data_IF_682293695729
#
_entry.id   IF_682293695729
#
_cell.length_a   1.000
_cell.length_b   1.000
_cell.length_c   1.000
_cell.angle_alpha   90.00
_cell.angle_beta   90.00
_cell.angle_gamma   90.00
#
_symmetry.space_group_name_H-M   'P 1'
#
loop_
_entity.id
_entity.type
_entity.pdbx_description
1 polymer ?
#
# COMPACT_ATOMS: atom_id res chain seq x y z
N UNK A 1 1.66 -12.52 -1.80
CA UNK A 1 1.54 -11.55 -2.42
C UNK A 1 2.82 -10.80 -2.40
N UNK A 2 2.85 -9.70 -1.13
CA UNK A 2 4.20 -9.48 -0.41
C UNK A 2 5.38 -10.12 -0.92
N UNK A 3 5.29 -11.31 -0.09
CA UNK A 3 6.10 -12.28 0.34
C UNK A 3 6.78 -12.30 -0.92
N UNK A 4 6.22 -12.84 -1.97
CA UNK A 4 6.45 -13.21 -3.35
C UNK A 4 7.06 -11.95 -4.30
N UNK A 5 7.06 -10.67 -3.80
CA UNK A 5 7.59 -9.64 -4.24
C UNK A 5 9.02 -9.44 -4.15
N UNK A 6 9.02 -9.45 -2.49
CA UNK A 6 10.16 -9.90 -1.73
C UNK A 6 11.37 -10.41 -1.90
N UNK A 7 10.83 -11.89 -2.38
CA UNK A 7 11.66 -12.61 -3.35
C UNK A 7 12.57 -12.28 -4.19
N UNK A 8 12.01 -11.57 -4.92
CA UNK A 8 12.54 -10.79 -6.37
C UNK A 8 13.33 -9.97 -5.95
N UNK A 9 13.45 -8.73 -5.26
CA UNK A 9 13.92 -7.64 -5.10
C UNK A 9 15.17 -8.18 -4.77
N UNK A 10 14.83 -9.37 -3.33
CA UNK A 10 16.28 -10.10 -2.22
C UNK A 10 16.81 -10.49 -3.44
N UNK A 11 16.87 -11.05 -4.62
CA UNK A 11 17.61 -12.20 -5.62
C UNK A 11 17.43 -13.17 -5.47
N UNK A 12 16.18 -13.64 -4.36
CA UNK A 12 15.86 -15.13 -3.73
C UNK A 12 15.21 -15.86 -5.49
N UNK A 13 14.48 -15.22 -6.08
CA UNK A 13 13.71 -15.43 -6.74
C UNK A 13 13.72 -14.35 -8.13
N UNK A 14 14.17 -15.10 -9.44
CA UNK A 14 14.51 -14.99 -10.65
C UNK A 14 13.61 -13.80 -10.87
N UNK A 15 12.62 -13.86 -11.26
CA UNK A 15 11.20 -12.65 -11.34
C UNK A 15 10.10 -13.47 -10.79
N UNK A 16 8.70 -12.48 -11.00
CA UNK A 16 7.83 -12.89 -10.98
C UNK A 16 6.25 -12.18 -11.58
N UNK A 17 5.49 -13.00 -12.13
CA UNK A 17 4.84 -12.03 -13.27
C UNK A 17 3.55 -12.10 -12.28
N UNK A 18 2.60 -10.99 -12.13
CA UNK A 18 1.38 -10.71 -11.37
C UNK A 18 0.37 -10.84 -12.25
N UNK A 19 -0.87 -10.96 -12.09
CA UNK A 19 -2.50 -11.20 -12.20
C UNK A 19 -2.56 -9.71 -13.59
N UNK A 20 -3.08 -9.84 -14.24
CA UNK A 20 -3.44 -8.80 -15.13
C UNK A 20 -4.02 -7.33 -14.97
N UNK A 21 -3.46 -6.39 -14.53
CA UNK A 21 -4.27 -4.91 -14.21
C UNK A 21 -4.82 -4.47 -15.77
N UNK A 22 -6.12 -3.74 -15.52
CA UNK A 22 -7.21 -3.27 -16.43
C UNK A 22 -7.73 -2.14 -15.94
N UNK A 23 -7.62 -1.11 -17.15
CA UNK A 23 -7.75 0.22 -17.05
C UNK A 23 -8.08 1.03 -18.30
N UNK A 24 -7.85 2.27 -18.15
CA UNK A 24 -7.81 2.88 -19.70
C UNK A 24 -6.90 4.29 -19.50
N UNK A 25 -5.97 3.67 -20.41
CA UNK A 25 -5.16 4.51 -20.48
C UNK A 25 -5.13 6.27 -21.02
N UNK A 26 -5.55 7.31 -20.01
CA UNK A 26 -5.23 8.80 -20.28
C UNK A 26 -3.99 9.09 -20.90
N UNK A 27 -4.24 10.80 -21.43
CA UNK A 27 -2.85 11.00 -22.24
C UNK A 27 -1.68 11.20 -21.22
N UNK A 28 -1.47 11.52 -19.98
CA UNK A 28 -0.43 11.19 -18.89
C UNK A 28 -1.10 10.35 -17.94
N UNK A 29 -1.91 9.48 -17.90
CA UNK A 29 -1.96 8.60 -16.84
C UNK A 29 -2.54 7.71 -16.64
N UNK A 30 -2.38 6.05 -16.25
CA UNK A 30 -3.25 4.90 -16.11
C UNK A 30 -4.21 5.01 -15.14
N UNK A 31 -5.37 4.85 -15.69
CA UNK A 31 -6.30 4.97 -14.98
C UNK A 31 -7.35 3.39 -14.18
N UNK A 32 -6.76 2.72 -13.54
CA UNK A 32 -6.58 1.43 -12.93
C UNK A 32 -7.97 0.89 -12.31
N UNK A 33 -9.06 0.15 -13.39
CA UNK A 33 -10.37 -0.18 -13.13
C UNK A 33 -10.34 -1.28 -11.91
N UNK A 34 -9.32 -2.69 -12.62
CA UNK A 34 -9.30 -3.22 -11.54
C UNK A 34 -7.60 -3.45 -11.06
N UNK A 35 -6.95 -3.74 -9.74
CA UNK A 35 -5.33 -4.02 -9.68
C UNK A 35 -4.59 -3.16 -8.92
N UNK A 36 -6.01 -2.30 -8.16
CA UNK A 36 -5.52 -1.14 -7.92
C UNK A 36 -5.06 -1.22 -6.06
N UNK A 37 -5.27 -2.15 -5.14
CA UNK A 37 -4.49 -2.93 -4.86
C UNK A 37 -2.94 -3.00 -4.75
N UNK A 38 -2.77 -4.15 -5.58
CA UNK A 38 -1.46 -4.39 -6.27
C UNK A 38 -0.96 -3.61 -6.77
N UNK A 39 -1.33 -2.40 -7.58
CA UNK A 39 -0.49 -0.77 -7.87
C UNK A 39 -0.18 -0.11 -6.26
N UNK A 40 -1.24 -0.46 -5.80
CA UNK A 40 -0.68 0.27 -4.17
C UNK A 40 0.27 -0.26 -3.63
N UNK A 41 0.28 -1.42 -3.84
CA UNK A 41 1.16 -2.16 -3.23
C UNK A 41 3.04 -2.06 -3.84
N UNK A 42 2.79 -2.33 -4.90
CA UNK A 42 3.79 -1.97 -5.88
C UNK A 42 4.51 -0.63 -5.61
N UNK A 43 3.58 0.50 -5.40
CA UNK A 43 3.93 2.19 -4.95
C UNK A 43 4.94 1.95 -3.58
N UNK A 44 4.05 1.44 -2.54
CA UNK A 44 4.44 1.53 -1.30
C UNK A 44 5.82 0.53 -1.50
N UNK A 45 6.18 -0.46 -2.34
CA UNK A 45 7.45 -1.20 -2.38
C UNK A 45 8.50 -0.57 -2.75
N UNK A 46 8.17 0.79 -4.04
CA UNK A 46 8.94 1.02 -4.85
C UNK A 46 9.48 2.18 -3.62
N UNK A 47 8.75 2.67 -2.84
CA UNK A 47 9.18 4.08 -2.00
C UNK A 47 9.66 3.45 -0.60
N UNK A 48 9.73 1.81 -0.33
CA UNK A 48 10.38 1.45 0.59
C UNK A 48 11.66 1.22 0.23
N UNK A 49 11.97 1.03 -1.18
CA UNK A 49 13.30 0.36 -1.71
C UNK A 49 13.86 2.27 -2.03
N UNK A 50 13.55 3.21 -1.83
CA UNK A 50 13.69 4.57 -2.40
C UNK A 50 14.22 4.94 -3.30
N UNK A 51 13.15 4.53 -4.25
CA UNK A 51 12.76 5.04 -5.61
C UNK A 51 11.86 6.32 -5.49
N UNK A 52 12.18 7.00 -6.82
CA UNK A 52 11.80 8.41 -7.04
C UNK A 52 10.34 7.86 -7.19
N UNK A 53 9.13 8.52 -6.52
CA UNK A 53 8.21 8.24 -6.68
C UNK A 53 7.39 10.05 -6.79
N UNK A 54 8.09 10.96 -7.53
CA UNK A 54 7.55 12.08 -8.17
C UNK A 54 7.12 12.23 -9.35
N UNK A 55 6.11 13.09 -9.60
CA UNK A 55 6.21 13.73 -10.87
C UNK A 55 7.26 15.02 -11.05
N UNK A 56 7.31 15.47 -12.13
CA UNK A 56 8.41 16.48 -12.41
C UNK A 56 7.86 17.58 -11.36
N UNK A 57 6.85 17.86 -11.38
CA UNK A 57 6.05 19.05 -10.36
C UNK A 57 6.37 19.16 -8.69
N UNK A 58 6.89 17.59 -8.42
CA UNK A 58 7.27 17.03 -7.27
C UNK A 58 6.20 16.35 -6.45
N UNK A 59 4.79 15.85 -7.34
CA UNK A 59 3.76 15.68 -6.71
C UNK A 59 3.84 13.94 -6.58
N UNK A 60 3.25 13.29 -6.00
CA UNK A 60 3.05 11.49 -5.98
C UNK A 60 2.60 11.07 -7.27
N UNK A 61 2.95 10.34 -7.79
CA UNK A 61 2.80 9.30 -9.08
C UNK A 61 1.43 8.91 -8.82
N UNK A 62 1.20 8.13 -7.73
CA UNK A 62 -0.41 7.79 -7.49
C UNK A 62 -1.22 8.88 -6.94
N UNK A 63 -2.24 8.78 -7.62
CA UNK A 63 -3.39 9.75 -7.55
C UNK A 63 -4.68 8.99 -6.77
N UNK A 64 -5.11 9.36 -6.35
CA UNK A 64 -6.36 9.45 -5.40
C UNK A 64 -7.33 10.01 -6.20
N UNK A 65 -8.26 10.61 -7.10
CA UNK A 65 -9.28 11.43 -7.68
C UNK A 65 -10.42 11.52 -6.53
N UNK A 66 -10.97 10.22 -6.01
CA UNK A 66 -12.07 10.61 -5.29
C UNK A 66 -11.92 10.07 -3.69
N UNK A 67 -10.55 10.46 -3.24
CA UNK A 67 -10.09 10.32 -1.93
C UNK A 67 -9.27 11.40 -2.04
N UNK A 68 -9.49 12.33 -1.15
CA UNK A 68 -9.10 13.06 -0.87
C UNK A 68 -7.70 13.12 -0.12
N UNK A 69 -7.82 12.44 1.30
CA UNK A 69 -7.35 12.18 2.46
C UNK A 69 -6.38 11.20 1.81
N UNK A 70 -6.38 10.06 1.06
CA UNK A 70 -5.48 9.28 0.36
C UNK A 70 -4.69 9.81 -0.60
N UNK A 71 -4.88 10.62 -1.36
CA UNK A 71 -4.27 11.31 -2.23
C UNK A 71 -2.88 12.47 -1.38
N UNK A 72 -3.67 12.99 -0.40
CA UNK A 72 -2.53 13.69 0.20
C UNK A 72 -1.78 13.29 0.95
N UNK A 73 -2.13 11.66 1.39
CA UNK A 73 -1.02 11.27 2.28
C UNK A 73 0.13 10.49 1.11
N UNK A 74 -0.38 10.22 0.35
CA UNK A 74 1.03 9.64 -0.86
C UNK A 74 1.32 10.94 -1.43
N UNK A 75 1.03 12.51 -1.70
CA UNK A 75 1.83 13.56 -1.69
C UNK A 75 2.82 13.57 -0.60
N UNK A 76 2.17 13.68 0.58
CA UNK A 76 3.45 13.90 1.69
C UNK A 76 4.33 12.15 1.87
N UNK A 77 4.19 11.60 1.31
CA UNK A 77 4.82 10.62 2.10
C UNK A 77 5.94 10.23 1.05
N UNK A 78 6.05 10.46 -0.57
CA UNK A 78 6.82 10.50 -1.29
C UNK A 78 8.15 11.60 -1.10
N UNK A 79 7.90 12.60 -0.11
CA UNK A 79 8.83 13.33 0.61
C UNK A 79 9.62 12.80 1.21
N UNK A 80 9.41 11.91 1.73
CA UNK A 80 10.58 10.92 3.16
C UNK A 80 11.17 9.89 2.56
N UNK A 81 11.55 10.01 2.95
CA UNK A 81 12.38 8.33 2.64
C UNK A 81 12.19 7.22 3.80
N UNK A 82 12.30 5.82 3.48
CA UNK A 82 10.87 4.50 4.36
C UNK A 82 12.35 4.64 5.47
N UNK A 83 13.63 4.31 4.85
CA UNK A 83 14.80 3.88 5.86
C UNK A 83 14.84 5.07 6.84
N UNK A 84 14.40 6.07 6.95
CA UNK A 84 14.37 7.10 8.27
C UNK A 84 13.87 6.31 9.01
N UNK A 85 12.47 5.89 9.04
CA UNK A 85 11.30 5.74 9.71
C UNK A 85 12.07 4.33 10.63
N UNK A 86 12.07 3.84 9.32
CA UNK A 86 12.82 1.97 9.91
C UNK A 86 13.76 2.51 10.94
N UNK A 87 15.06 3.10 10.61
CA UNK A 87 16.05 3.47 11.93
C UNK A 87 15.17 3.70 13.21
N UNK A 88 14.82 4.81 13.02
CA UNK A 88 13.83 5.71 14.22
C UNK A 88 13.33 4.55 15.05
N UNK A 89 12.41 3.85 14.41
CA UNK A 89 11.75 2.45 15.09
C UNK A 89 13.13 1.52 15.65
N UNK A 90 13.62 1.07 15.22
CA UNK A 90 14.65 0.58 15.55
C UNK A 90 15.49 0.89 16.69
N UNK A 91 15.82 2.60 17.28
CA UNK A 91 16.33 3.42 17.67
C UNK A 91 15.79 3.13 18.87
N UNK A 92 14.04 3.14 18.99
CA UNK A 92 13.32 3.61 19.63
C UNK A 92 12.90 2.47 20.56
N UNK A 93 12.76 1.19 19.96
CA UNK A 93 12.98 -0.65 20.51
C UNK A 93 13.86 -0.59 20.95
N UNK A 94 15.02 -0.22 20.95
CA UNK A 94 16.10 -0.79 21.53
C UNK A 94 16.34 0.43 23.42
N UNK A 95 16.07 1.76 23.21
CA UNK A 95 15.60 2.44 24.47
C UNK A 95 14.39 1.40 25.10
N UNK A 96 13.62 1.63 24.10
CA UNK A 96 12.23 0.84 25.34
C UNK A 96 13.08 -0.33 25.53
N UNK A 97 13.49 -1.42 25.44
CA UNK A 97 14.35 -2.72 25.73
C UNK A 97 15.10 -2.22 26.59
N UNK A 98 16.31 -1.82 26.82
CA UNK A 98 16.71 -0.88 28.09
C UNK A 98 15.98 -0.73 28.83
N UNK A 99 14.92 0.33 28.81
CA UNK A 99 14.13 0.76 29.91
C UNK A 99 13.72 -0.54 30.60
N UNK A 100 12.94 -1.26 29.71
CA UNK A 100 12.42 -2.80 30.15
C UNK A 100 13.71 -3.45 31.58
N UNK A 101 14.75 -3.02 30.32
CA UNK A 101 15.66 -4.57 31.26
C UNK A 101 16.21 -3.58 32.64
N UNK A 102 16.16 -2.26 32.53
CA UNK A 102 16.63 -1.57 34.04
C UNK A 102 15.50 -1.36 34.81
N UNK A 103 13.92 -1.71 34.41
CA UNK A 103 13.23 -2.15 35.08
C UNK A 103 13.19 -3.31 36.26
N UNK A 104 13.41 -4.04 35.16
CA UNK A 104 13.27 -5.81 35.60
C UNK A 104 14.43 -5.93 36.78
N UNK A 105 15.79 -5.37 36.48
CA UNK A 105 16.62 -5.32 37.21
C UNK A 105 16.75 -4.63 39.02
N UNK A 106 15.56 -4.04 39.43
CA UNK A 106 15.11 -3.30 40.23
C UNK A 106 14.36 -4.53 41.44
N UNK A 107 14.71 -4.28 43.04
CA UNK A 107 14.11 -5.02 43.44
C UNK A 107 12.62 -5.45 43.10
N UNK A 108 11.80 -6.43 43.45
CA UNK A 108 10.48 -6.48 43.31
C UNK A 108 9.40 -6.09 43.53
N UNK A 109 9.79 -5.50 45.36
CA UNK A 109 8.12 -4.80 45.28
C UNK A 109 8.43 -3.07 45.03
N UNK A 110 10.10 -2.30 44.43
CA UNK A 110 10.20 -1.31 43.79
C UNK A 110 9.66 -1.67 41.75
N UNK A 111 9.30 -2.42 41.39
CA UNK A 111 8.85 -2.33 39.90
C UNK A 111 7.76 -2.17 39.37
N UNK A 112 7.87 -0.97 38.68
CA UNK A 112 6.57 -0.81 38.01
C UNK A 112 6.03 -1.91 36.54
N UNK A 113 4.77 -2.46 37.14
CA UNK A 113 4.07 -3.90 36.27
C UNK A 113 3.95 -2.59 34.75
N UNK A 114 4.04 -1.63 34.43
CA UNK A 114 3.45 -1.29 33.34
C UNK A 114 4.97 -1.43 32.57
N UNK A 115 5.85 -1.03 33.25
CA UNK A 115 7.31 -1.22 32.49
C UNK A 115 7.74 -2.13 32.33
N UNK A 116 7.39 -3.39 32.52
CA UNK A 116 8.06 -4.72 32.48
C UNK A 116 7.93 -5.33 31.10
N UNK A 117 7.39 -4.80 30.12
CA UNK A 117 6.94 -5.09 28.56
C UNK A 117 7.92 -4.20 27.99
N UNK A 118 8.59 -4.39 26.97
CA UNK A 118 9.04 -3.43 26.06
C UNK A 118 8.45 -3.26 24.79
N UNK A 119 8.37 -2.03 24.49
CA UNK A 119 7.47 -1.49 22.89
C UNK A 119 7.87 -1.70 22.19
N UNK A 120 7.70 -2.77 20.49
CA UNK A 120 8.43 -2.31 19.41
C UNK A 120 7.99 -1.59 18.63
N UNK A 121 8.55 -0.54 18.41
CA UNK A 121 7.87 0.46 17.34
C UNK A 121 8.11 0.19 16.22
N UNK A 122 7.07 0.47 15.16
CA UNK A 122 7.02 0.19 14.00
C UNK A 122 7.24 1.40 13.06
N UNK A 123 7.58 1.10 11.67
CA UNK A 123 7.91 2.31 10.73
C UNK A 123 6.16 3.12 10.77
N UNK A 124 5.32 2.72 10.48
CA UNK A 124 4.37 3.22 10.84
C UNK A 124 3.71 4.15 12.17
N UNK A 125 4.35 3.50 13.13
CA UNK A 125 3.59 4.09 14.01
C UNK A 125 4.65 5.49 14.26
N UNK A 126 5.88 5.32 13.74
CA UNK A 126 6.90 6.96 13.13
C UNK A 126 5.99 7.53 12.29
N UNK A 127 5.82 7.13 11.65
CA UNK A 127 4.91 8.04 10.60
C UNK A 127 3.70 8.56 10.82
N UNK A 128 3.75 8.09 12.10
CA UNK A 128 1.77 8.88 12.68
C UNK A 128 1.67 9.50 13.39
N UNK A 129 3.01 9.92 14.41
CA UNK A 129 3.27 10.68 15.16
C UNK A 129 4.65 12.08 14.47
N UNK A 130 4.41 11.91 13.16
CA UNK A 130 4.90 13.05 12.26
C UNK A 130 4.21 14.21 12.46
N UNK A 131 4.66 15.60 12.37
CA UNK A 131 3.57 16.61 12.37
C UNK A 131 2.89 16.60 11.02
N UNK A 132 3.83 16.62 9.81
CA UNK A 132 2.85 16.58 8.56
C UNK A 132 1.54 15.04 8.87
N UNK A 133 1.75 14.53 9.35
CA UNK A 133 0.25 13.24 9.68
C UNK A 133 -0.88 13.89 10.25
N UNK A 134 -1.56 14.13 9.14
CA UNK A 134 -2.68 14.84 9.53
C UNK A 134 -3.26 13.84 10.68
N UNK A 135 -4.46 14.53 11.94
CA UNK A 135 -5.03 13.25 12.59
C UNK A 135 -6.10 12.90 12.14
N UNK A 136 -7.09 13.33 10.80
CA UNK A 136 -8.07 12.42 10.18
C UNK A 136 -7.59 11.87 9.53
N UNK A 137 -6.25 11.44 8.91
CA UNK A 137 -5.63 10.35 8.28
C UNK A 137 -6.07 8.58 9.12
N UNK A 138 -5.90 8.54 10.15
CA UNK A 138 -6.01 7.77 11.02
C UNK A 138 -7.16 7.03 10.65
N UNK A 139 -8.52 7.56 10.59
CA UNK A 139 -9.56 7.02 9.93
C UNK A 139 -9.87 6.68 8.56
N UNK A 140 -9.00 6.82 7.83
CA UNK A 140 -9.01 6.78 6.40
C UNK A 140 -8.82 5.43 6.25
N UNK A 141 -9.53 4.16 5.81
CA UNK A 141 -9.14 3.12 5.52
C UNK A 141 -8.01 2.54 4.41
N UNK A 142 -7.82 3.27 3.52
CA UNK A 142 -7.23 3.38 2.46
C UNK A 142 -5.58 3.44 2.78
N UNK A 143 -5.33 4.69 4.05
CA UNK A 143 -3.97 5.12 4.62
C UNK A 143 -3.98 3.67 5.24
N UNK A 144 -4.45 3.50 6.70
CA UNK A 144 -4.57 2.66 7.12
C UNK A 144 -3.96 0.92 7.01
N UNK A 145 -4.89 0.70 5.68
CA UNK A 145 -3.90 -0.40 4.51
C UNK A 145 -2.45 -0.55 3.65
N UNK A 146 -1.80 1.32 3.91
CA UNK A 146 -1.05 1.14 3.52
C UNK A 146 -0.02 1.05 4.57
N UNK A 147 -0.34 1.93 5.57
CA UNK A 147 0.96 1.69 6.69
C UNK A 147 0.92 0.27 7.25
N UNK A 148 -0.13 -0.53 7.06
CA UNK A 148 0.29 -1.96 7.74
C UNK A 148 0.84 -3.13 6.41
N UNK A 149 0.91 -1.91 5.14
CA UNK A 149 1.67 -2.75 4.15
C UNK A 149 3.26 -1.89 4.04
N UNK A 150 3.25 -1.14 4.96
CA UNK A 150 4.60 -0.72 4.81
C UNK A 150 5.56 -1.12 5.95
N UNK A 151 4.55 -1.56 7.16
CA UNK A 151 5.64 -2.42 8.31
C UNK A 151 5.20 -3.90 8.12
N UNK A 152 4.68 -4.38 6.90
CA UNK A 152 4.77 -5.75 6.63
C UNK A 152 5.83 -5.64 5.45
N UNK A 153 6.15 -4.86 4.65
CA UNK A 153 7.22 -4.77 3.58
C UNK A 153 8.95 -4.70 4.67
N UNK A 154 8.32 -3.62 5.41
CA UNK A 154 9.72 -3.23 6.56
C UNK A 154 9.92 -4.62 7.40
N UNK A 155 9.25 -5.32 7.43
CA UNK A 155 9.65 -6.47 8.96
C UNK A 155 10.25 -7.49 8.18
N UNK A 156 9.58 -7.40 6.60
CA UNK A 156 10.32 -8.86 5.82
C UNK A 156 11.53 -8.46 4.84
N UNK A 157 11.56 -7.14 5.05
CA UNK A 157 12.71 -6.98 4.16
C UNK A 157 14.25 -6.66 4.61
N UNK A 158 15.48 -7.48 4.15
CA UNK A 158 16.46 -7.57 4.59
C UNK A 158 17.56 -5.99 4.36
N UNK A 159 17.60 -5.65 5.32
CA UNK A 159 18.06 -4.20 5.42
C UNK A 159 19.70 -4.29 5.31
N UNK A 160 20.37 -5.52 4.96
CA UNK A 160 21.98 -5.64 4.92
C UNK A 160 22.07 -5.48 3.45
N UNK A 161 21.00 -5.90 2.70
CA UNK A 161 21.32 -5.74 1.27
C UNK A 161 21.28 -4.27 0.52
N UNK A 162 22.44 -4.64 -0.75
CA UNK A 162 21.99 -3.22 -1.64
C UNK A 162 20.87 -2.91 -1.87
N UNK A 163 20.72 -1.47 -1.28
CA UNK A 163 18.78 -0.93 -2.46
C UNK A 163 19.18 -0.72 -3.82
N UNK A 164 20.08 -0.51 -4.28
CA UNK A 164 20.46 -0.37 -5.68
C UNK A 164 20.55 -1.53 -6.47
N UNK A 165 20.59 -2.60 -5.94
CA UNK A 165 20.62 -3.96 -6.59
C UNK A 165 19.21 -4.24 -6.30
N UNK A 166 18.61 -4.35 -5.20
CA UNK A 166 17.01 -4.47 -5.21
C UNK A 166 15.93 -3.39 -6.21
N UNK A 167 16.39 -2.22 -6.03
CA UNK A 167 15.66 -2.00 -7.17
C UNK A 167 15.97 -2.26 -8.52
N UNK A 168 17.45 -2.49 -9.27
CA UNK A 168 17.06 -2.57 -10.46
C UNK A 168 16.48 -4.11 -10.84
N UNK A 169 16.10 -4.83 -9.41
CA UNK A 169 15.03 -6.21 -9.92
C UNK A 169 13.59 -6.13 -9.59
N UNK A 170 13.43 -4.83 -9.34
CA UNK A 170 12.00 -4.34 -9.52
C UNK A 170 11.34 -4.57 -10.98
N UNK A 171 12.54 -4.36 -11.47
CA UNK A 171 12.29 -4.42 -13.91
C UNK A 171 11.35 -6.15 -13.47
N UNK A 172 12.12 -6.94 -12.82
CA UNK A 172 11.62 -8.48 -12.71
C UNK A 172 10.28 -9.36 -12.10
N UNK A 173 9.70 -7.81 -11.75
CA UNK A 173 8.05 -7.87 -11.38
C UNK A 173 7.58 -7.48 -12.71
N UNK A 174 6.74 -8.05 -13.44
CA UNK A 174 5.80 -7.45 -14.35
C UNK A 174 4.48 -8.26 -14.51
N UNK A 175 3.35 -7.49 -14.87
CA UNK A 175 1.68 -7.99 -15.01
C UNK A 175 1.80 -7.49 -16.34
N UNK A 176 0.63 -8.10 -16.91
CA UNK A 176 -0.11 -7.93 -17.85
C UNK A 176 -1.22 -6.66 -17.71
N UNK A 177 -1.11 -5.73 -18.09
CA UNK A 177 -1.76 -4.34 -18.80
C UNK A 177 -2.68 -4.58 -20.03
N UNK A 178 -3.84 -4.45 -19.61
CA UNK A 178 -5.06 -4.37 -21.11
C UNK A 178 -5.48 -3.02 -20.91
N UNK A 179 -5.19 -2.27 -21.62
CA UNK A 179 -5.96 -1.14 -22.23
C UNK A 179 -8.00 -1.19 -22.66
N UNK A 180 -8.58 -0.72 -21.92
CA UNK A 180 -9.98 -0.89 -22.28
C UNK A 180 -10.42 0.53 -23.01
N UNK A 181 -9.73 1.57 -22.94
CA UNK A 181 -10.00 2.80 -23.35
C UNK A 181 -10.38 3.19 -24.94
N UNK A 182 -10.63 2.20 -25.54
CA UNK A 182 -11.58 2.56 -27.02
C UNK A 182 -12.97 1.48 -26.90
N UNK A 183 -12.90 0.46 -26.14
CA UNK A 183 -13.81 -0.55 -26.33
C UNK A 183 -15.03 -0.13 -24.93
N UNK A 184 -15.75 0.83 -25.27
CA UNK A 184 -16.79 1.11 -24.80
C UNK A 184 -17.56 0.38 -23.48
N UNK A 185 -16.55 -0.16 -21.99
CA UNK A 185 -17.12 -0.76 -21.32
C UNK A 185 -18.75 -0.93 -21.14
N UNK A 186 -19.53 -2.01 -21.68
CA UNK A 186 -20.69 -2.27 -21.03
C UNK A 186 -20.51 -2.86 -20.03
N UNK A 187 -21.34 -2.03 -18.97
CA UNK A 187 -21.45 -2.26 -17.67
C UNK A 187 -21.53 -4.04 -17.63
N UNK A 188 -21.99 -4.81 -18.04
CA UNK A 188 -21.96 -6.12 -18.14
C UNK A 188 -20.28 -6.27 -18.08
N UNK A 189 -19.50 -5.87 -19.44
CA UNK A 189 -18.36 -6.65 -19.02
C UNK A 189 -17.29 -6.20 -17.32
N UNK A 190 -17.66 -5.13 -16.98
CA UNK A 190 -17.57 -4.46 -15.64
C UNK A 190 -17.84 -5.56 -14.95
N UNK A 191 -18.96 -6.28 -14.87
CA UNK A 191 -19.69 -6.71 -13.87
C UNK A 191 -19.23 -8.19 -13.73
N UNK A 192 -18.92 -8.93 -15.40
CA UNK A 192 -18.15 -10.28 -15.24
C UNK A 192 -16.36 -9.83 -14.97
N UNK A 193 -16.54 -8.94 -15.21
CA UNK A 193 -14.67 -9.08 -14.54
C UNK A 193 -14.39 -8.40 -12.80
N UNK A 194 -15.35 -8.01 -12.31
CA UNK A 194 -15.27 -8.12 -10.95
C UNK A 194 -15.56 -9.43 -10.64
N UNK A 195 -16.78 -9.79 -10.94
CA UNK A 195 -17.48 -11.96 -10.94
C UNK A 195 -16.68 -12.86 -10.67
N UNK A 196 -14.97 -12.47 -11.13
CA UNK A 196 -14.10 -13.55 -11.16
C UNK A 196 -13.61 -14.22 -9.64
N UNK A 197 -13.88 -13.77 -8.13
CA UNK A 197 -13.93 -14.27 -7.10
C UNK A 197 -15.47 -13.98 -5.54
N UNK A 198 -16.23 -13.42 -6.39
CA UNK A 198 -17.87 -13.72 -5.44
C UNK A 198 -18.57 -13.85 -6.42
N UNK A 199 -19.76 -14.97 -6.11
CA UNK A 199 -20.92 -14.73 -6.70
C UNK A 199 -21.75 -13.19 -6.29
N UNK A 200 -22.25 -12.77 -7.21
CA UNK A 200 -22.73 -11.73 -7.34
C UNK A 200 -23.93 -11.84 -6.19
N UNK A 201 -23.86 -10.71 -5.10
CA UNK A 201 -24.67 -10.54 -4.25
C UNK A 201 -26.45 -10.70 -4.85
N UNK A 202 -27.36 -11.21 -3.81
CA UNK A 202 -28.39 -10.87 -4.41
C UNK A 202 -29.12 -9.47 -4.60
N UNK A 203 -28.39 -8.51 -4.43
CA UNK A 203 -28.32 -6.68 -4.04
C UNK A 203 -27.67 -6.69 -5.46
N UNK A 204 -26.35 -7.18 -6.07
CA UNK A 204 -26.18 -6.71 -7.20
C UNK A 204 -26.95 -7.18 -8.34
N UNK A 205 -27.47 -8.63 -8.48
CA UNK A 205 -28.32 -8.74 -9.62
C UNK A 205 -29.34 -8.32 -9.43
N UNK A 206 -29.98 -7.68 -8.33
CA UNK A 206 -31.48 -6.59 -8.54
C UNK A 206 -31.21 -5.42 -8.96
N UNK A 207 -30.28 -5.16 -8.87
CA UNK A 207 -29.41 -3.51 -9.13
C UNK A 207 -29.37 -3.73 -10.52
N UNK A 208 -28.41 -4.53 -11.27
CA UNK A 208 -28.09 -4.97 -12.56
C UNK A 208 -29.70 -4.97 -13.63
N UNK A 209 -30.69 -5.92 -12.64
CA UNK A 209 -32.14 -5.53 -13.65
C UNK A 209 -32.61 -4.52 -13.50
N UNK A 210 -32.70 -3.89 -12.10
CA UNK A 210 -33.16 -2.73 -12.43
C UNK A 210 -32.64 -1.93 -13.45
N UNK A 211 -31.51 -1.91 -13.76
CA UNK A 211 -30.32 -0.96 -14.57
C UNK A 211 -31.17 -1.09 -15.88
N UNK A 212 -31.35 -2.42 -16.53
CA UNK A 212 -32.02 -2.85 -17.56
C UNK A 212 -33.21 -2.54 -17.97
N UNK A 213 -34.36 -2.56 -16.51
CA UNK A 213 -35.43 -2.18 -16.58
C UNK A 213 -35.68 -0.75 -17.64
N UNK A 214 -34.96 0.03 -16.23
CA UNK A 214 -34.82 1.54 -16.57
C UNK A 214 -34.72 1.95 -17.84
N UNK A 215 -33.28 1.40 -18.49
CA UNK A 215 -33.03 1.39 -20.05
C UNK A 215 -33.84 1.24 -21.31
N UNK A 216 -34.32 0.13 -20.79
CA UNK A 216 -35.63 -0.62 -21.59
C UNK A 216 -36.64 0.66 -21.32
N UNK A 217 -36.70 1.23 -20.60
CA UNK A 217 -38.10 2.19 -20.47
C UNK A 217 -37.90 3.62 -20.92
N UNK A 218 -36.40 4.36 -21.05
CA UNK A 218 -36.07 5.35 -21.68
C UNK A 218 -35.64 5.09 -23.06
N UNK A 219 -35.79 4.19 -23.71
CA UNK A 219 -35.31 4.12 -25.34
C UNK A 219 -36.66 3.87 -26.05
N UNK A 220 -37.81 4.16 -25.56
CA UNK A 220 -38.94 4.55 -26.49
C UNK A 220 -39.50 6.17 -26.30
#
# INVERSE_FOLDING_TARGET
FVRSLLLVVTGKKAETQLDFVYGSDRKNAFEPLDGQQRLTTLFILHWVLGVDLQTAEGESILIYETRNTSEAFCKELVHHNAKQFVNEAAEKTKESKKKTDEERSKPEEQRDASKLKAHIYTPSEIIQNRDWFQWGWRFDPTINSMLVMIDTICEQMDWTLDLDACQARLNNITFNHLDLGEMGMSDELFIKMNARGKLLSDFDKLKSTLEEEIQLQQGE
#
